data_IF_469024405384
#
_entry.id   IF_469024405384
#
_cell.length_a   1.000
_cell.length_b   1.000
_cell.length_c   1.000
_cell.angle_alpha   90.00
_cell.angle_beta   90.00
_cell.angle_gamma   90.00
#
_symmetry.space_group_name_H-M   'P 1'
#
loop_
_entity.id
_entity.type
_entity.pdbx_description
1 polymer ?
#
# COMPACT_ATOMS: atom_id res chain seq x y z
N UNK A 1 -9.49 -19.78 0.69
CA UNK A 1 -10.84 -20.05 0.89
C UNK A 1 -12.38 -18.94 0.04
N UNK A 2 -11.24 -17.61 0.12
CA UNK A 2 -11.92 -17.12 -0.74
C UNK A 2 -11.88 -16.79 -2.02
N UNK A 3 -11.29 -17.48 -2.74
CA UNK A 3 -10.99 -17.67 -4.28
C UNK A 3 -12.06 -18.39 -4.90
N UNK A 4 -12.52 -19.43 -4.11
CA UNK A 4 -13.22 -20.28 -4.67
C UNK A 4 -14.87 -19.71 -4.37
N UNK A 5 -15.50 -19.06 -3.91
CA UNK A 5 -16.58 -18.50 -3.21
C UNK A 5 -17.20 -17.36 -4.36
N UNK A 6 -18.57 -17.39 -4.53
CA UNK A 6 -19.36 -16.33 -5.85
C UNK A 6 -19.47 -15.26 -4.80
N UNK A 7 -19.29 -14.29 -5.72
CA UNK A 7 -19.83 -13.08 -4.83
C UNK A 7 -20.64 -13.12 -3.44
N UNK A 8 -21.64 -13.00 -3.90
CA UNK A 8 -22.72 -13.54 -2.09
C UNK A 8 -21.79 -13.67 -1.24
N UNK A 9 -21.05 -15.31 -1.47
CA UNK A 9 -20.45 -15.68 -0.05
C UNK A 9 -19.24 -14.91 0.58
N UNK A 10 -18.39 -14.15 -0.84
CA UNK A 10 -17.42 -13.44 -0.38
C UNK A 10 -17.99 -12.31 0.24
N UNK A 11 -19.44 -11.43 -0.34
CA UNK A 11 -19.65 -10.24 0.79
C UNK A 11 -19.84 -10.45 2.02
N UNK A 12 -20.59 -11.74 2.15
CA UNK A 12 -21.12 -12.32 3.41
C UNK A 12 -19.97 -12.17 4.57
N UNK A 13 -18.85 -13.28 3.65
CA UNK A 13 -17.69 -13.60 4.69
C UNK A 13 -17.08 -12.14 5.65
N UNK A 14 -17.11 -10.80 4.26
CA UNK A 14 -16.28 -9.55 4.57
C UNK A 14 -17.18 -9.33 6.28
N UNK A 15 -18.72 -8.94 5.34
CA UNK A 15 -19.30 -8.37 6.77
C UNK A 15 -19.30 -8.96 8.04
N UNK A 16 -19.10 -10.31 7.96
CA UNK A 16 -18.95 -11.19 9.48
C UNK A 16 -17.56 -10.85 9.85
N UNK A 17 -16.31 -10.34 8.68
CA UNK A 17 -15.47 -9.77 9.98
C UNK A 17 -15.59 -8.45 10.24
N UNK A 18 -16.67 -7.80 9.63
CA UNK A 18 -16.75 -6.35 10.41
C UNK A 18 -16.75 -5.14 9.43
N UNK A 19 -16.23 -5.61 7.60
CA UNK A 19 -16.48 -4.40 6.36
C UNK A 19 -18.30 -4.14 6.66
N UNK A 20 -18.14 -3.11 6.33
CA UNK A 20 -19.63 -2.00 6.09
C UNK A 20 -20.07 -3.16 4.68
N UNK A 21 -21.44 -3.32 4.87
CA UNK A 21 -22.02 -4.44 3.89
C UNK A 21 -22.05 -3.76 2.29
N UNK A 22 -22.28 -2.84 2.21
CA UNK A 22 -22.33 -1.66 1.10
C UNK A 22 -20.95 -1.99 0.38
N UNK A 23 -19.86 -1.93 0.94
CA UNK A 23 -18.29 -1.73 0.57
C UNK A 23 -18.20 -2.95 0.21
N UNK A 24 -18.48 -4.27 1.06
CA UNK A 24 -18.47 -5.86 0.97
C UNK A 24 -19.02 -6.13 -0.67
N UNK A 25 -20.13 -5.75 -0.44
CA UNK A 25 -21.16 -6.54 -1.83
C UNK A 25 -20.39 -5.18 -3.08
N UNK A 26 -20.10 -4.03 -2.96
CA UNK A 26 -19.88 -3.35 -4.23
C UNK A 26 -17.81 -4.05 -4.76
N UNK A 27 -17.72 -4.10 -3.71
CA UNK A 27 -16.00 -5.15 -3.80
C UNK A 27 -16.22 -6.23 -4.94
N UNK A 28 -17.20 -7.01 -4.14
CA UNK A 28 -17.18 -8.27 -4.34
C UNK A 28 -17.97 -8.64 -5.77
N UNK A 29 -18.68 -8.02 -6.41
CA UNK A 29 -19.42 -7.53 -7.34
C UNK A 29 -18.39 -7.05 -8.16
N UNK A 30 -17.96 -5.81 -8.37
CA UNK A 30 -16.72 -5.43 -9.20
C UNK A 30 -15.56 -5.84 -9.51
N UNK A 31 -14.95 -6.36 -8.92
CA UNK A 31 -13.89 -7.22 -8.88
C UNK A 31 -13.45 -7.56 -10.52
N UNK A 32 -11.99 -6.71 -10.85
CA UNK A 32 -11.63 -6.84 -12.34
C UNK A 32 -10.98 -8.36 -12.10
N UNK A 33 -10.76 -9.10 -13.03
CA UNK A 33 -10.46 -10.41 -13.49
C UNK A 33 -9.18 -11.02 -12.69
N UNK A 34 -7.86 -10.15 -12.87
CA UNK A 34 -6.48 -10.01 -12.32
C UNK A 34 -6.77 -9.68 -10.71
N UNK A 35 -7.73 -8.86 -10.29
CA UNK A 35 -7.87 -8.79 -8.98
C UNK A 35 -8.26 -9.92 -8.04
N UNK A 36 -7.83 -9.41 -6.44
CA UNK A 36 -7.82 -10.55 -5.68
C UNK A 36 -8.28 -9.48 -4.38
N UNK A 37 -9.08 -10.06 -3.35
CA UNK A 37 -8.95 -9.41 -1.97
C UNK A 37 -8.12 -10.29 -1.33
N UNK A 38 -7.31 -9.53 -0.93
CA UNK A 38 -6.15 -10.58 -0.17
C UNK A 38 -6.46 -10.41 1.66
N UNK A 39 -6.90 -11.60 2.10
CA UNK A 39 -6.72 -11.85 3.83
C UNK A 39 -5.38 -12.32 4.21
N UNK A 40 -4.56 -11.74 4.92
CA UNK A 40 -3.07 -12.19 5.76
C UNK A 40 -3.13 -11.96 7.10
N UNK A 41 -2.06 -12.77 7.42
CA UNK A 41 -2.04 -13.03 8.92
C UNK A 41 -0.64 -11.29 8.94
N UNK A 42 -0.43 -10.74 10.20
CA UNK A 42 0.75 -9.63 9.97
C UNK A 42 1.36 -9.92 11.38
N UNK A 43 2.80 -9.85 11.56
CA UNK A 43 3.72 -10.01 12.20
C UNK A 43 3.76 -9.00 13.03
N UNK A 44 3.46 -8.64 14.36
CA UNK A 44 3.45 -7.87 14.89
C UNK A 44 4.15 -8.06 16.48
N UNK A 45 4.96 -7.07 17.02
CA UNK A 45 5.12 -7.07 18.51
C UNK A 45 4.45 -7.38 19.73
N UNK A 46 3.31 -6.73 19.36
CA UNK A 46 2.11 -6.80 20.29
C UNK A 46 1.22 -7.89 20.37
N UNK A 47 0.78 -8.10 21.57
CA UNK A 47 0.42 -9.10 22.26
C UNK A 47 -0.68 -9.82 21.22
N UNK A 48 -1.43 -9.20 20.79
CA UNK A 48 -2.42 -9.34 20.13
C UNK A 48 -2.04 -10.02 18.62
N UNK A 49 -2.96 -11.23 18.04
CA UNK A 49 -2.98 -11.55 16.77
C UNK A 49 -3.67 -10.72 15.79
N UNK A 50 -3.14 -10.41 14.88
CA UNK A 50 -3.58 -8.99 13.58
C UNK A 50 -3.56 -9.36 12.62
N UNK A 51 -4.45 -9.02 11.58
CA UNK A 51 -4.66 -9.93 10.45
C UNK A 51 -5.10 -8.72 9.37
N UNK A 52 -4.84 -8.58 7.76
CA UNK A 52 -5.14 -7.38 6.88
C UNK A 52 -5.92 -8.19 6.08
N UNK A 53 -7.16 -7.26 5.60
CA UNK A 53 -7.48 -6.97 4.37
C UNK A 53 -7.94 -6.41 3.52
N UNK A 54 -7.16 -6.31 2.26
CA UNK A 54 -7.41 -5.38 1.16
C UNK A 54 -8.25 -5.88 0.35
N UNK A 55 -9.15 -4.65 0.45
CA UNK A 55 -10.05 -5.02 -0.65
C UNK A 55 -9.98 -4.10 -1.95
N UNK A 56 -9.35 -4.45 -2.99
CA UNK A 56 -9.28 -3.85 -4.38
C UNK A 56 -10.29 -3.11 -5.09
N UNK A 57 -10.32 -1.95 -5.57
CA UNK A 57 -11.16 -0.92 -6.01
C UNK A 57 -12.35 -1.33 -6.94
N UNK A 58 -11.63 -2.58 -7.84
CA UNK A 58 -12.27 -2.85 -8.68
C UNK A 58 -12.61 -1.97 -9.91
N UNK A 59 -14.22 -1.54 -10.25
CA UNK A 59 -14.49 -0.81 -11.49
C UNK A 59 -14.34 0.42 -10.74
N UNK A 60 -14.31 1.11 -9.52
CA UNK A 60 -14.64 1.88 -8.13
C UNK A 60 -13.04 3.00 -8.76
N UNK A 61 -13.06 3.93 -7.78
CA UNK A 61 -12.06 5.03 -7.10
C UNK A 61 -11.69 4.33 -5.73
N UNK A 62 -12.56 3.47 -4.76
CA UNK A 62 -11.80 3.53 -3.62
C UNK A 62 -11.47 1.94 -3.52
N UNK A 63 -10.03 1.92 -2.61
CA UNK A 63 -9.74 0.56 -2.38
C UNK A 63 -9.26 1.13 -1.14
N UNK A 64 -9.82 -0.48 -0.07
CA UNK A 64 -9.91 -0.35 1.18
C UNK A 64 -8.74 -1.24 2.27
N UNK A 65 -8.07 -1.03 3.20
CA UNK A 65 -7.28 -1.58 3.86
C UNK A 65 -7.84 -2.09 5.16
N UNK A 66 -8.63 -3.25 5.54
CA UNK A 66 -8.69 -2.97 7.02
C UNK A 66 -7.45 -3.89 8.08
N UNK A 67 -7.36 -3.43 9.19
CA UNK A 67 -6.96 -3.99 10.08
C UNK A 67 -7.76 -4.55 10.98
N UNK A 68 -7.79 -6.07 10.95
CA UNK A 68 -8.03 -7.20 11.84
C UNK A 68 -7.77 -7.69 13.12
N UNK A 69 -8.37 -7.72 13.91
CA UNK A 69 -8.01 -8.39 15.39
C UNK A 69 -8.63 -9.71 15.37
N UNK A 70 -7.59 -10.61 16.35
CA UNK A 70 -8.05 -12.09 16.58
C UNK A 70 -8.71 -11.62 18.05
N UNK A 71 -10.33 -11.82 18.52
CA UNK A 71 -10.63 -11.56 19.54
C UNK A 71 -10.29 -12.97 20.38
N UNK A 72 -10.08 -12.46 21.88
CA UNK A 72 -9.49 -13.51 23.06
C UNK A 72 -10.56 -13.82 23.39
N UNK A 73 -11.17 -14.87 23.00
CA UNK A 73 -12.18 -15.75 23.37
C UNK A 73 -12.35 -17.16 23.60
N UNK A 74 -13.03 -18.02 23.99
CA UNK A 74 -13.12 -19.61 24.44
C UNK A 74 -12.24 -20.16 23.29
N UNK A 75 -11.33 -21.29 23.71
CA UNK A 75 -10.14 -21.14 22.28
C UNK A 75 -10.99 -22.54 21.39
N UNK A 76 -12.26 -22.79 21.20
CA UNK A 76 -13.15 -23.75 20.56
C UNK A 76 -13.29 -22.39 19.08
N UNK A 77 -13.12 -21.29 18.83
CA UNK A 77 -13.77 -20.72 17.68
C UNK A 77 -13.13 -19.03 17.61
N UNK A 78 -11.57 -19.39 16.94
CA UNK A 78 -10.99 -17.76 16.62
C UNK A 78 -12.33 -17.02 16.03
N UNK A 79 -12.52 -15.86 16.34
CA UNK A 79 -13.63 -14.48 15.73
C UNK A 79 -12.55 -13.18 15.35
N UNK A 80 -12.52 -13.42 14.40
CA UNK A 80 -11.75 -12.02 13.82
C UNK A 80 -12.76 -10.54 13.67
N UNK A 81 -12.16 -9.97 13.85
CA UNK A 81 -13.24 -8.66 12.96
C UNK A 81 -12.46 -7.38 13.44
N UNK A 82 -12.75 -6.39 12.28
CA UNK A 82 -11.78 -4.97 12.23
C UNK A 82 -12.12 -4.39 13.59
N UNK A 83 -11.01 -3.61 13.29
CA UNK A 83 -10.19 -2.67 14.42
C UNK A 83 -10.13 -1.27 14.02
N UNK A 84 -9.38 -1.51 13.00
CA UNK A 84 -8.93 -0.50 11.64
C UNK A 84 -9.84 -0.07 10.60
N UNK A 85 -9.49 1.06 10.01
CA UNK A 85 -9.41 1.19 8.65
C UNK A 85 -8.65 2.02 7.66
N UNK A 86 -8.62 2.26 6.25
CA UNK A 86 -8.03 3.46 5.71
C UNK A 86 -8.98 2.77 4.44
N UNK A 87 -9.63 3.49 3.78
CA UNK A 87 -10.33 4.07 2.65
C UNK A 87 -9.27 4.64 1.68
N UNK A 88 -8.60 4.37 0.82
CA UNK A 88 -7.41 4.71 -0.26
C UNK A 88 -7.80 5.48 -2.15
N UNK A 89 -7.45 6.39 -2.52
CA UNK A 89 -7.97 6.03 -3.95
C UNK A 89 -6.76 5.78 -4.82
N UNK A 90 -7.83 4.76 -5.39
CA UNK A 90 -7.18 3.94 -6.33
C UNK A 90 -7.17 4.03 -7.72
N UNK A 91 -7.88 5.07 -7.88
CA UNK A 91 -8.13 5.42 -9.72
C UNK A 91 -7.32 4.95 -10.49
N UNK A 92 -7.37 4.58 -11.47
CA UNK A 92 -6.80 4.57 -13.06
C UNK A 92 -5.37 3.46 -12.81
N UNK A 93 -5.88 2.07 -12.02
CA UNK A 93 -5.00 1.03 -12.22
C UNK A 93 -5.40 0.07 -10.87
N UNK A 94 -4.73 -0.75 -10.88
CA UNK A 94 -4.51 -1.81 -10.02
C UNK A 94 -3.93 -1.67 -8.65
N UNK A 95 -4.03 -0.98 -7.43
CA UNK A 95 -3.41 -0.88 -6.31
C UNK A 95 -2.85 -2.57 -5.90
N UNK A 96 -1.69 -2.71 -5.15
CA UNK A 96 -1.47 -4.09 -4.78
C UNK A 96 -0.94 -3.41 -3.47
N UNK A 97 -1.07 -4.79 -2.72
CA UNK A 97 -0.62 -4.95 -1.08
C UNK A 97 0.04 -6.17 -1.26
N UNK A 98 1.33 -5.33 -0.69
CA UNK A 98 2.75 -6.63 -0.41
C UNK A 98 2.90 -6.51 1.09
N UNK A 99 3.32 -7.86 1.83
CA UNK A 99 3.83 -7.42 3.15
C UNK A 99 5.11 -8.15 3.27
N UNK A 100 6.26 -6.85 3.78
CA UNK A 100 7.54 -7.30 3.67
C UNK A 100 7.71 -6.94 5.44
N UNK A 101 8.86 -7.62 5.98
CA UNK A 101 9.55 -6.84 6.93
C UNK A 101 10.41 -5.73 6.73
N UNK A 102 10.20 -4.49 6.77
CA UNK A 102 11.27 -3.58 6.77
C UNK A 102 12.60 -3.02 7.81
N UNK A 103 11.81 -3.45 9.16
CA UNK A 103 13.12 -3.48 10.39
C UNK A 103 13.11 -4.13 10.82
N UNK A 104 13.74 -4.76 12.17
CA UNK A 104 14.59 -6.24 12.62
C UNK A 104 14.21 -7.87 12.06
N UNK A 105 13.50 -7.43 11.09
CA UNK A 105 12.58 -9.14 10.62
C UNK A 105 11.35 -9.61 11.61
N UNK A 106 10.89 -8.90 12.58
CA UNK A 106 9.96 -9.58 13.56
C UNK A 106 8.74 -8.63 13.12
N UNK A 107 8.31 -7.73 13.03
CA UNK A 107 7.43 -7.29 12.05
C UNK A 107 7.35 -6.63 10.82
N UNK A 108 6.17 -7.05 10.48
CA UNK A 108 5.30 -7.10 8.91
C UNK A 108 5.10 -5.33 9.11
N UNK A 109 5.76 -4.73 7.67
CA UNK A 109 4.61 -3.99 7.08
C UNK A 109 4.21 -3.65 5.88
N UNK A 110 3.06 -2.93 6.01
CA UNK A 110 2.18 -3.25 4.63
C UNK A 110 2.39 -2.07 3.26
N UNK A 111 3.14 -2.39 2.63
CA UNK A 111 3.28 -1.52 1.49
C UNK A 111 2.18 -1.83 0.58
N UNK A 112 1.48 -0.27 0.40
CA UNK A 112 0.82 -0.73 -1.11
C UNK A 112 1.36 0.69 -2.03
N UNK A 113 0.99 -0.33 -3.22
CA UNK A 113 1.62 0.26 -4.37
C UNK A 113 0.58 1.03 -4.77
N UNK A 114 1.09 2.02 -6.04
CA UNK A 114 0.36 2.63 -6.92
C UNK A 114 -1.49 3.16 -6.11
N UNK A 115 -0.73 3.95 -5.19
CA UNK A 115 -2.13 4.62 -4.51
C UNK A 115 -2.13 6.02 -5.52
N UNK A 116 -3.61 6.28 -5.98
CA UNK A 116 -3.93 7.60 -6.72
C UNK A 116 -3.90 8.94 -5.80
N UNK A 117 -3.19 9.31 -6.25
CA UNK A 117 -3.24 11.47 -5.85
C UNK A 117 -3.59 12.37 -7.06
N UNK A 118 -4.00 13.26 -6.58
CA UNK A 118 -4.44 14.24 -7.74
C UNK A 118 -5.87 14.08 -8.30
N UNK A 119 -6.74 12.86 -8.31
CA UNK A 119 -7.72 12.26 -9.03
C UNK A 119 -8.59 13.72 -9.28
N UNK A 120 -8.94 13.95 -10.39
CA UNK A 120 -9.41 15.15 -11.49
C UNK A 120 -8.89 16.29 -11.57
N UNK A 121 -7.46 16.15 -11.54
CA UNK A 121 -7.06 17.53 -11.52
C UNK A 121 -6.06 17.46 -13.05
N UNK A 122 -6.14 16.16 -13.70
CA UNK A 122 -5.47 16.30 -14.76
C UNK A 122 -3.99 15.68 -14.87
N UNK A 123 -3.82 15.54 -13.60
CA UNK A 123 -2.00 14.99 -13.29
C UNK A 123 -2.32 13.03 -13.12
N UNK A 124 -1.52 12.61 -13.20
CA UNK A 124 -1.60 11.02 -12.88
C UNK A 124 -0.43 11.31 -11.51
N UNK A 125 -0.42 11.17 -10.65
CA UNK A 125 0.26 10.81 -9.51
C UNK A 125 -0.05 9.58 -8.64
N UNK A 126 1.11 8.69 -8.53
CA UNK A 126 0.37 7.77 -8.03
C UNK A 126 1.81 7.45 -6.64
N UNK A 127 1.02 6.81 -5.37
CA UNK A 127 2.19 6.74 -4.46
C UNK A 127 2.16 5.54 -3.59
N UNK A 128 3.42 5.50 -3.11
CA UNK A 128 3.64 3.62 -2.46
C UNK A 128 3.67 4.70 -0.75
N UNK A 129 2.72 3.77 -0.06
CA UNK A 129 2.29 4.27 1.29
C UNK A 129 2.84 2.80 2.00
N UNK A 130 3.29 3.10 2.77
CA UNK A 130 3.94 2.40 3.89
C UNK A 130 3.17 2.32 5.31
N UNK A 131 2.27 1.13 5.57
CA UNK A 131 1.69 0.91 6.89
C UNK A 131 2.37 0.51 7.72
N UNK A 132 2.26 0.44 9.06
CA UNK A 132 2.40 -0.15 10.48
C UNK A 132 1.72 -0.59 11.12
N UNK A 133 1.27 -1.37 11.90
CA UNK A 133 0.62 -1.90 13.39
C UNK A 133 1.27 -1.33 14.53
N UNK A 134 0.96 -0.43 15.05
CA UNK A 134 1.15 0.43 16.34
C UNK A 134 -0.33 0.59 16.94
N UNK A 135 0.10 -0.22 18.54
CA UNK A 135 -1.49 -0.11 19.62
C UNK A 135 -2.88 -0.60 18.59
N UNK A 136 -3.13 -1.33 17.60
CA UNK A 136 -4.01 -2.15 17.22
C UNK A 136 -4.42 -0.83 16.34
N UNK A 137 -3.96 -0.47 15.63
CA UNK A 137 -4.02 0.69 14.27
C UNK A 137 -3.39 0.77 13.49
N UNK A 138 -3.48 1.11 11.98
CA UNK A 138 -2.99 1.34 10.69
C UNK A 138 -2.19 2.72 10.83
N UNK A 139 -0.93 2.77 11.54
CA UNK A 139 0.09 4.14 10.80
C UNK A 139 0.81 3.95 9.79
N UNK A 140 0.54 5.40 9.23
CA UNK A 140 1.29 5.56 7.88
C UNK A 140 2.65 5.82 8.40
N UNK A 141 3.75 4.98 8.06
CA UNK A 141 4.75 5.21 8.75
C UNK A 141 5.93 5.91 6.94
N UNK A 142 5.33 5.63 5.95
CA UNK A 142 5.91 6.48 4.98
C UNK A 142 5.16 6.82 3.90
N UNK A 143 5.13 7.58 2.86
CA UNK A 143 4.27 8.26 2.01
C UNK A 143 5.69 8.66 0.90
N UNK A 144 5.45 8.14 -0.41
CA UNK A 144 6.54 8.28 -1.17
C UNK A 144 5.82 8.38 -2.50
N UNK A 145 6.28 9.80 -3.82
CA UNK A 145 5.71 9.84 -4.89
C UNK A 145 6.61 8.42 -5.78
N UNK A 146 6.15 7.50 -6.34
CA UNK A 146 6.24 6.22 -6.93
C UNK A 146 6.30 6.60 -8.73
N UNK A 147 5.16 6.99 -9.27
CA UNK A 147 4.45 7.58 -10.23
C UNK A 147 3.95 8.94 -10.84
N UNK A 148 4.58 9.47 -11.80
CA UNK A 148 4.15 10.70 -12.01
C UNK A 148 4.18 10.86 -13.15
N UNK A 149 3.03 11.51 -13.81
CA UNK A 149 3.15 11.93 -15.17
C UNK A 149 1.90 12.81 -15.06
N UNK A 150 2.12 14.41 -15.78
CA UNK A 150 1.85 15.38 -16.18
C UNK A 150 1.36 15.10 -17.37
N UNK A 151 0.12 15.30 -17.89
CA UNK A 151 -0.47 15.71 -19.04
C UNK A 151 -0.75 17.05 -19.30
N UNK A 152 0.00 17.78 -19.60
CA UNK A 152 -0.41 19.16 -20.04
C UNK A 152 -0.88 19.20 -21.30
N UNK A 153 -2.21 20.02 -20.96
CA UNK A 153 -2.80 19.98 -21.76
C UNK A 153 -1.73 21.49 -22.29
N UNK A 154 -1.19 21.08 -23.74
CA UNK A 154 -0.62 21.73 -25.04
C UNK A 154 1.14 21.43 -24.56
N UNK A 155 1.62 20.37 -24.08
CA UNK A 155 2.64 19.86 -23.90
C UNK A 155 2.93 18.63 -24.76
N UNK A 156 3.45 18.41 -25.85
CA UNK A 156 4.14 17.20 -25.86
C UNK A 156 5.26 16.04 -25.23
N UNK A 157 5.27 17.27 -24.05
CA UNK A 157 6.67 16.46 -23.21
C UNK A 157 5.39 15.87 -21.89
N UNK A 158 6.07 14.35 -21.80
CA UNK A 158 5.52 13.88 -21.03
C UNK A 158 6.99 13.01 -19.44
N UNK A 159 6.48 13.65 -18.53
CA UNK A 159 7.60 13.07 -17.81
C UNK A 159 6.78 12.15 -17.01
N UNK A 160 7.93 11.07 -17.02
CA UNK A 160 7.92 10.13 -15.83
C UNK A 160 8.83 9.69 -15.05
N UNK A 161 8.41 9.72 -13.77
CA UNK A 161 9.18 9.32 -12.41
C UNK A 161 9.08 8.23 -11.80
N UNK A 162 10.02 7.36 -11.71
CA UNK A 162 9.92 5.67 -11.43
C UNK A 162 10.50 5.57 -10.12
N UNK A 163 10.28 5.24 -8.84
CA UNK A 163 10.83 4.98 -7.61
C UNK A 163 11.18 3.73 -7.35
N UNK A 164 12.04 2.82 -7.11
CA UNK A 164 12.47 1.48 -6.31
C UNK A 164 13.16 1.81 -5.17
N UNK A 165 12.85 0.48 -4.10
CA UNK A 165 13.36 0.24 -2.89
C UNK A 165 14.39 -0.90 -2.54
N UNK A 166 15.62 -0.39 -2.20
CA UNK A 166 15.88 -1.65 -1.29
C UNK A 166 16.49 -1.19 -0.11
N UNK A 167 16.01 -2.47 0.77
CA UNK A 167 16.52 -2.93 2.44
C UNK A 167 17.91 -2.97 2.58
N UNK A 168 18.07 -1.87 3.38
CA UNK A 168 19.70 -2.65 4.31
C UNK A 168 19.14 -3.02 5.58
N UNK A 169 20.28 -4.04 6.68
CA UNK A 169 19.94 -4.70 7.72
C UNK A 169 20.04 -3.61 8.98
N UNK A 170 20.49 -2.40 8.79
CA UNK A 170 20.10 -1.46 9.64
C UNK A 170 18.66 -0.74 9.79
N UNK A 171 17.94 -0.96 9.09
CA UNK A 171 16.93 -0.56 9.87
C UNK A 171 16.47 0.72 8.33
N UNK A 172 17.31 1.09 7.66
CA UNK A 172 17.88 1.91 6.46
C UNK A 172 17.08 1.60 5.07
N UNK A 173 16.03 2.25 4.55
CA UNK A 173 15.77 2.35 3.00
C UNK A 173 16.22 2.76 1.98
N UNK A 174 16.79 2.32 1.34
CA UNK A 174 17.51 3.67 -0.01
C UNK A 174 16.12 3.35 -0.99
N UNK A 175 15.89 4.54 -1.28
CA UNK A 175 15.27 4.94 -2.57
C UNK A 175 16.02 5.30 -3.70
N UNK A 176 16.15 4.76 -4.92
CA UNK A 176 16.09 5.15 -6.26
C UNK A 176 15.08 5.87 -6.85
N UNK A 177 15.22 6.56 -7.38
CA UNK A 177 14.14 6.99 -8.42
C UNK A 177 15.42 7.85 -9.73
N UNK A 178 14.09 7.41 -10.94
CA UNK A 178 14.77 7.38 -12.31
C UNK A 178 13.62 8.68 -12.63
N UNK A 179 14.18 9.01 -13.55
CA UNK A 179 13.16 10.46 -14.31
C UNK A 179 13.16 10.36 -15.64
N UNK A 180 12.25 10.35 -16.47
CA UNK A 180 12.29 10.49 -18.01
C UNK A 180 11.73 11.40 -18.52
N UNK A 181 11.64 11.68 -19.64
CA UNK A 181 10.81 12.84 -20.39
C UNK A 181 11.13 12.26 -21.49
N UNK A 182 9.70 11.86 -22.20
CA UNK A 182 9.73 11.10 -24.03
C UNK A 182 10.55 10.19 -23.93
N UNK A 183 10.21 8.98 -22.49
CA UNK A 183 10.85 8.24 -22.51
C UNK A 183 12.34 7.97 -22.93
N UNK A 184 12.93 9.08 -22.54
CA UNK A 184 14.14 9.58 -22.74
C UNK A 184 14.81 9.72 -20.93
N UNK A 185 15.54 8.44 -20.39
CA UNK A 185 15.89 8.72 -19.24
C UNK A 185 17.00 10.18 -18.56
N UNK A 186 16.72 11.01 -17.88
CA UNK A 186 16.99 12.41 -17.73
C UNK A 186 17.85 12.70 -16.58
N UNK A 187 17.87 11.79 -16.00
CA UNK A 187 18.14 11.72 -14.30
C UNK A 187 17.99 10.44 -13.40
N UNK A 188 18.75 10.04 -12.80
CA UNK A 188 18.66 9.09 -11.72
C UNK A 188 19.27 9.40 -10.18
N UNK A 189 18.51 9.36 -9.45
CA UNK A 189 19.13 10.02 -7.81
C UNK A 189 18.69 8.81 -6.64
N UNK A 190 18.88 9.01 -5.87
CA UNK A 190 18.96 7.93 -4.34
C UNK A 190 18.61 8.74 -3.35
N UNK A 191 18.11 8.43 -2.62
CA UNK A 191 17.73 9.20 -1.46
C UNK A 191 17.76 8.35 0.34
N UNK A 192 18.26 8.12 1.44
CA UNK A 192 18.12 7.14 2.05
C UNK A 192 16.80 7.67 3.32
N UNK A 193 15.91 6.64 3.44
CA UNK A 193 15.16 6.56 4.24
C UNK A 193 15.34 5.69 6.04
N UNK A 194 15.76 6.49 7.29
CA UNK A 194 15.92 6.31 8.10
C UNK A 194 14.88 6.26 9.45
N UNK A 195 14.37 5.08 10.30
CA UNK A 195 13.38 5.16 11.10
C UNK A 195 13.62 5.82 12.48
N UNK A 196 12.58 6.88 12.35
CA UNK A 196 12.88 7.73 13.66
C UNK A 196 11.81 7.15 14.83
N UNK A 197 12.78 6.50 15.73
CA UNK A 197 11.69 6.12 16.93
C UNK A 197 10.55 6.77 17.47
N UNK A 198 11.46 8.08 17.60
CA UNK A 198 10.12 9.42 18.48
C UNK A 198 9.34 9.39 17.36
N UNK A 199 9.47 9.47 16.05
CA UNK A 199 8.19 9.62 15.16
C UNK A 199 7.32 8.48 15.10
N UNK A 200 7.85 7.43 14.87
CA UNK A 200 7.60 5.96 14.54
C UNK A 200 7.02 6.31 13.24
N UNK A 201 8.18 6.71 12.52
CA UNK A 201 7.93 7.14 11.13
C UNK A 201 9.07 6.86 10.38
N UNK A 202 9.10 6.39 9.03
CA UNK A 202 10.84 7.00 8.29
C UNK A 202 11.00 8.37 7.89
N UNK A 203 12.34 8.43 8.10
CA UNK A 203 12.61 9.88 7.60
C UNK A 203 13.37 10.09 6.30
N UNK A 204 13.01 11.16 5.04
CA UNK A 204 13.54 10.60 3.80
C UNK A 204 14.86 11.76 4.26
N UNK A 205 16.08 11.43 3.57
CA UNK A 205 17.18 12.72 3.57
C UNK A 205 16.78 12.86 2.13
N UNK A 206 17.57 13.92 2.05
CA UNK A 206 17.65 14.65 0.56
C UNK A 206 17.71 13.64 -0.64
N UNK A 207 17.60 13.87 -1.90
CA UNK A 207 17.88 13.45 -2.96
C UNK A 207 19.58 13.96 -3.64
N UNK A 208 19.85 12.73 -3.57
CA UNK A 208 21.52 12.65 -4.56
C UNK A 208 21.46 12.47 -5.40
N UNK A 209 22.28 13.20 -6.69
CA UNK A 209 22.16 12.45 -7.99
C UNK A 209 23.47 11.35 -7.95
N UNK A 210 22.76 10.11 -8.64
CA UNK A 210 24.08 9.50 -8.98
C UNK A 210 24.38 9.72 -10.43
N UNK A 211 25.75 9.46 -10.23
CA UNK A 211 26.63 9.73 -11.59
C UNK A 211 26.49 8.34 -12.37
N UNK A 212 26.21 8.66 -14.03
CA UNK A 212 26.50 7.47 -14.41
C UNK A 212 28.12 7.47 -14.70
N UNK A 213 28.22 5.99 -14.44
CA UNK A 213 29.59 5.13 -14.81
C UNK A 213 30.20 6.13 -16.62
N UNK A 214 30.84 6.73 -16.12
CA UNK A 214 31.42 6.88 -17.39
C UNK A 214 32.17 5.65 -18.18
N UNK A 215 31.44 5.52 -19.33
CA UNK A 215 32.30 4.33 -20.25
C UNK A 215 33.55 4.09 -20.30
#
# INVERSE_FOLDING_TARGET
MLALANPGQKAGLLTRLGVEAPIATDVTEHLLPDEEIKLRSVRTREPAHYGVAFLPSGAGVSCYLYLLQEEDGDSAKILWHVVDQRQLNCWAGSSSLEMISLRDGREDALVLHDVTAGHGSGLLLKETQIFSVVNGKLHETLRTEDYHAEDHLNADERVLKRSTFLRFPDDTLEETRTSSVNDKLQKVERRYWHWSEKQQKFIASGFLKVAAATP
#
